data_IF_620318448584
#
_entry.id   IF_620318448584
#
_cell.length_a   1.000
_cell.length_b   1.000
_cell.length_c   1.000
_cell.angle_alpha   90.00
_cell.angle_beta   90.00
_cell.angle_gamma   90.00
#
_symmetry.space_group_name_H-M   'P 1'
#
loop_
_entity.id
_entity.type
_entity.pdbx_description
1 polymer ?
#
# COMPACT_ATOMS: atom_id res chain seq x y z
N UNK A 1 7.54 4.29 -22.21
CA UNK A 1 7.25 3.07 -21.75
C UNK A 1 8.00 2.99 -20.01
N UNK A 2 9.36 2.47 -20.23
CA UNK A 2 10.73 2.39 -19.39
C UNK A 2 9.85 3.32 -17.48
N UNK A 3 9.83 4.52 -17.85
CA UNK A 3 9.34 5.46 -17.24
C UNK A 3 7.98 5.04 -16.43
N UNK A 4 7.17 4.27 -16.84
CA UNK A 4 5.85 3.99 -16.16
C UNK A 4 5.95 2.66 -15.82
N UNK A 5 6.72 1.65 -16.42
CA UNK A 5 7.42 0.25 -15.43
C UNK A 5 7.89 0.60 -14.30
N UNK A 6 8.87 1.32 -14.24
CA UNK A 6 9.29 1.96 -12.63
C UNK A 6 7.95 2.55 -11.84
N UNK A 7 7.10 2.86 -12.15
CA UNK A 7 6.19 3.36 -11.65
C UNK A 7 5.31 2.39 -10.96
N UNK A 8 4.93 1.33 -11.67
CA UNK A 8 4.36 0.28 -11.38
C UNK A 8 4.70 -0.89 -11.08
N UNK A 9 6.24 -1.34 -11.10
CA UNK A 9 6.82 -1.90 -9.65
C UNK A 9 7.30 -1.60 -8.23
N UNK A 10 6.66 -0.50 -8.20
CA UNK A 10 6.61 -0.09 -6.65
C UNK A 10 8.19 0.22 -6.62
N UNK A 11 9.22 0.08 -7.42
CA UNK A 11 10.67 0.59 -7.15
C UNK A 11 10.51 2.36 -7.23
N UNK A 12 10.79 2.87 -6.09
CA UNK A 12 11.20 4.09 -6.06
C UNK A 12 12.47 4.13 -6.73
N UNK A 13 12.65 4.84 -8.27
CA UNK A 13 13.77 5.61 -8.73
C UNK A 13 13.98 6.65 -7.54
N UNK A 14 14.77 6.91 -6.90
CA UNK A 14 15.33 7.81 -6.07
C UNK A 14 16.31 8.17 -6.84
N UNK A 15 15.79 9.19 -7.45
CA UNK A 15 16.71 10.12 -8.50
C UNK A 15 16.94 11.13 -7.34
N UNK A 16 18.35 10.98 -6.67
CA UNK A 16 19.41 11.98 -6.11
C UNK A 16 19.20 13.37 -6.52
N UNK A 17 17.85 14.04 -6.15
CA UNK A 17 17.74 15.70 -5.72
C UNK A 17 17.56 15.85 -4.68
N UNK A 18 19.01 17.51 -4.59
CA UNK A 18 19.62 17.85 -3.84
C UNK A 18 18.23 18.49 -2.54
N UNK A 19 18.33 18.49 -1.47
CA UNK A 19 17.89 19.24 -0.40
C UNK A 19 17.43 20.61 -0.91
N UNK A 20 16.36 21.16 -1.17
CA UNK A 20 16.14 22.69 -1.36
C UNK A 20 16.11 23.58 0.80
N UNK A 21 17.48 24.54 -0.55
CA UNK A 21 17.94 25.97 0.45
C UNK A 21 16.33 26.11 0.97
N UNK A 22 16.02 27.41 1.98
CA UNK A 22 15.40 27.92 3.02
C UNK A 22 15.37 28.91 2.04
N UNK A 23 13.64 30.17 1.74
CA UNK A 23 13.80 31.49 1.81
C UNK A 23 12.53 31.08 2.04
N UNK A 24 12.67 32.37 3.19
CA UNK A 24 11.58 33.33 3.72
C UNK A 24 10.77 33.80 3.49
N UNK A 25 9.47 34.53 4.28
CA UNK A 25 8.28 34.80 3.71
C UNK A 25 7.95 35.67 2.86
N UNK A 26 7.09 35.66 2.07
CA UNK A 26 6.58 37.37 1.57
C UNK A 26 5.14 36.99 1.44
N UNK A 27 4.28 37.98 1.82
CA UNK A 27 3.36 38.68 2.43
C UNK A 27 2.16 39.31 1.62
N UNK A 28 0.82 38.71 1.59
CA UNK A 28 0.04 40.04 1.53
C UNK A 28 -0.41 40.05 -0.21
N UNK A 29 -1.96 39.37 -0.58
CA UNK A 29 -3.06 40.31 -0.70
C UNK A 29 -3.96 39.95 -1.42
N UNK A 30 -5.32 39.63 -0.71
CA UNK A 30 -6.32 40.54 -1.82
C UNK A 30 -7.97 39.84 -1.39
N UNK A 31 -8.62 39.80 -0.56
CA UNK A 31 -9.91 39.96 -0.46
C UNK A 31 -10.95 38.76 -1.43
N UNK A 32 -11.76 38.34 -0.06
CA UNK A 32 -13.38 38.30 -0.94
C UNK A 32 -14.14 37.86 1.00
N UNK A 33 -13.93 38.39 1.85
CA UNK A 33 -15.52 39.21 2.00
C UNK A 33 -16.68 38.31 1.76
N UNK A 34 -16.71 37.48 3.02
CA UNK A 34 -18.40 37.08 2.90
C UNK A 34 -18.56 37.55 4.45
N UNK A 35 -19.67 38.23 4.89
CA UNK A 35 -20.24 38.86 5.93
C UNK A 35 -21.26 38.21 7.04
N UNK A 36 -20.57 38.08 8.05
CA UNK A 36 -21.56 37.93 9.16
C UNK A 36 -21.49 38.66 10.62
N UNK A 37 -22.60 39.53 10.91
CA UNK A 37 -22.19 40.21 11.62
C UNK A 37 -22.18 39.40 12.90
N UNK A 38 -21.79 39.45 14.19
CA UNK A 38 -22.26 39.39 15.15
C UNK A 38 -21.31 40.43 16.38
N UNK A 39 -22.00 41.21 17.26
CA UNK A 39 -21.34 42.72 17.57
C UNK A 39 -20.95 42.06 19.18
N UNK A 40 -20.46 42.57 20.11
CA UNK A 40 -19.94 42.93 21.38
C UNK A 40 -19.81 41.98 21.80
N UNK A 41 -18.65 41.73 23.06
CA UNK A 41 -18.91 42.86 24.22
C UNK A 41 -17.27 43.24 24.25
N UNK A 42 -16.62 44.48 24.07
CA UNK A 42 -15.42 44.56 24.74
C UNK A 42 -14.78 44.57 26.64
N UNK A 43 -14.01 43.92 27.33
CA UNK A 43 -13.47 44.91 28.00
C UNK A 43 -12.47 44.15 28.62
N UNK A 44 -10.85 44.78 28.69
CA UNK A 44 -9.84 45.05 29.53
C UNK A 44 -10.38 45.50 31.30
N UNK A 45 -9.39 44.62 31.38
CA UNK A 45 -8.67 45.51 33.33
C UNK A 45 -8.05 44.60 34.14
N UNK A 46 -6.87 44.63 34.29
CA UNK A 46 -5.93 45.27 35.08
C UNK A 46 -6.31 44.90 36.71
N UNK A 47 -4.45 44.17 37.14
CA UNK A 47 -4.16 44.55 37.99
C UNK A 47 -4.74 44.22 39.28
N UNK A 48 -4.25 43.37 40.36
CA UNK A 48 -3.30 43.39 41.72
C UNK A 48 -2.76 42.14 42.39
N UNK A 49 -1.70 42.21 42.76
CA UNK A 49 -1.59 40.95 43.88
C UNK A 49 -1.76 41.19 45.04
N UNK A 50 -2.11 40.10 46.21
CA UNK A 50 -1.45 39.99 47.24
C UNK A 50 -1.31 38.39 48.13
N UNK A 51 -0.45 38.42 49.04
CA UNK A 51 -0.37 37.25 49.44
C UNK A 51 -1.51 36.50 50.33
N UNK A 52 -1.74 35.09 50.07
CA UNK A 52 -1.98 34.37 51.63
C UNK A 52 -1.21 33.18 52.06
N UNK A 53 -0.36 33.10 52.58
CA UNK A 53 0.17 32.09 53.27
C UNK A 53 -0.71 31.11 54.19
N UNK A 54 -0.61 29.93 53.63
CA UNK A 54 -1.03 28.80 54.88
C UNK A 54 -0.35 27.36 54.92
N UNK A 55 0.17 27.24 56.07
CA UNK A 55 1.32 26.58 56.56
C UNK A 55 -0.24 25.19 56.76
N UNK A 56 0.32 23.81 56.14
CA UNK A 56 -0.47 22.87 56.66
C UNK A 56 0.24 21.76 56.83
N UNK A 57 0.25 21.10 57.75
CA UNK A 57 1.19 20.21 57.88
C UNK A 57 0.13 19.02 57.72
N UNK A 58 0.90 17.87 56.29
CA UNK A 58 0.36 16.92 56.31
C UNK A 58 1.13 15.79 56.58
N UNK A 59 0.23 14.79 57.72
CA UNK A 59 0.85 13.60 58.42
C UNK A 59 0.86 12.41 57.28
N UNK A 60 2.70 12.56 57.04
CA UNK A 60 3.04 10.93 56.09
C UNK A 60 2.77 9.43 57.37
N UNK A 61 1.49 9.37 56.92
CA UNK A 61 1.62 7.97 57.51
C UNK A 61 0.80 6.54 56.64
N UNK A 62 1.46 5.98 55.75
CA UNK A 62 0.99 4.79 55.87
C UNK A 62 -0.01 3.69 55.04
N UNK A 63 -0.99 4.37 54.21
CA UNK A 63 -1.73 3.75 53.29
C UNK A 63 -2.02 4.04 51.71
N UNK A 64 -0.90 4.75 51.53
CA UNK A 64 -1.09 5.27 49.92
C UNK A 64 0.53 4.11 49.26
N UNK A 65 0.62 3.79 49.53
CA UNK A 65 2.10 3.20 48.96
C UNK A 65 1.94 1.61 48.82
N UNK A 66 0.58 0.81 48.91
CA UNK A 66 0.59 -0.06 48.56
C UNK A 66 -0.59 -0.49 47.51
N UNK A 67 -1.70 0.05 47.46
CA UNK A 67 -2.72 1.15 46.70
C UNK A 67 -1.69 1.53 45.11
N UNK A 68 -0.60 2.25 45.36
CA UNK A 68 -0.55 2.75 44.11
C UNK A 68 1.32 1.81 43.85
N UNK A 69 1.85 0.65 44.66
CA UNK A 69 2.23 -0.15 43.90
C UNK A 69 1.56 -1.40 43.18
N UNK A 70 0.33 -1.36 43.65
CA UNK A 70 -0.64 -2.87 43.02
C UNK A 70 -1.19 -1.94 41.83
N UNK A 71 -1.89 -1.41 40.98
CA UNK A 71 -2.41 -0.12 40.21
C UNK A 71 -1.43 0.43 39.19
N UNK A 72 0.22 0.54 39.52
CA UNK A 72 1.36 0.67 38.79
C UNK A 72 2.22 -0.13 38.12
N UNK A 73 1.67 -1.47 38.46
CA UNK A 73 2.28 -3.00 38.02
C UNK A 73 1.35 -3.80 37.34
N UNK A 74 0.38 -3.76 37.59
CA UNK A 74 -0.67 -4.62 36.91
C UNK A 74 -1.31 -4.00 35.28
N UNK A 75 -1.26 -2.82 35.90
CA UNK A 75 -1.99 -1.95 34.30
C UNK A 75 -0.20 -1.32 33.70
N UNK A 76 0.67 -1.82 33.73
CA UNK A 76 2.08 -1.72 33.11
C UNK A 76 2.73 -2.43 31.87
N UNK A 77 1.91 -3.69 32.06
CA UNK A 77 2.20 -4.69 31.79
C UNK A 77 0.68 -5.46 31.09
N UNK A 78 0.07 -5.29 30.22
CA UNK A 78 -0.65 -5.40 29.40
C UNK A 78 -0.06 -6.54 28.67
N UNK A 79 -0.11 -7.51 28.48
CA UNK A 79 0.32 -8.63 28.07
C UNK A 79 0.57 -8.96 26.76
N UNK A 80 2.28 -8.78 26.65
CA UNK A 80 2.75 -8.50 25.17
C UNK A 80 2.70 -9.95 24.15
N UNK A 81 2.12 -10.69 24.63
CA UNK A 81 1.63 -11.80 24.60
C UNK A 81 0.39 -11.86 23.86
N UNK A 82 -0.65 -11.59 24.49
CA UNK A 82 -1.65 -10.84 23.64
C UNK A 82 -2.02 -9.54 22.52
N UNK A 83 -0.86 -8.69 22.91
CA UNK A 83 -0.90 -7.37 21.90
C UNK A 83 -0.37 -8.30 20.92
N UNK A 84 0.98 -9.35 20.73
CA UNK A 84 1.47 -10.22 19.90
C UNK A 84 0.40 -10.98 18.94
N UNK A 85 -0.38 -11.31 19.86
CA UNK A 85 -1.47 -12.65 19.47
C UNK A 85 -2.68 -11.42 18.45
N UNK A 86 -3.22 -10.35 18.91
CA UNK A 86 -3.82 -9.52 18.36
C UNK A 86 -3.39 -9.24 17.08
N UNK A 87 -1.84 -9.11 16.99
CA UNK A 87 -1.11 -8.15 15.66
C UNK A 87 -1.33 -9.64 14.51
N UNK A 88 -0.87 -10.68 15.04
CA UNK A 88 -1.04 -12.33 14.90
C UNK A 88 -2.40 -11.94 13.79
N UNK A 89 -3.52 -12.38 14.65
CA UNK A 89 -4.79 -12.08 14.02
C UNK A 89 -5.14 -11.28 12.79
N UNK A 90 -4.27 -10.06 13.14
CA UNK A 90 -4.60 -9.01 12.25
C UNK A 90 -3.47 -9.59 10.62
N UNK A 91 -2.77 -9.56 10.92
CA UNK A 91 -1.60 -10.37 9.79
C UNK A 91 -3.04 -12.14 9.04
N UNK A 92 -3.00 -12.69 9.73
CA UNK A 92 -3.74 -13.92 9.46
C UNK A 92 -5.21 -13.56 8.62
N UNK A 93 -5.46 -12.12 9.22
CA UNK A 93 -7.14 -11.92 8.59
C UNK A 93 -7.14 -11.84 7.75
N UNK A 94 -5.57 -11.12 6.52
CA UNK A 94 -5.48 -10.40 5.70
C UNK A 94 -5.24 -11.66 4.49
N UNK A 95 -4.92 -12.87 4.54
CA UNK A 95 -4.50 -13.62 3.94
C UNK A 95 -5.79 -14.45 3.66
N UNK A 96 -6.66 -14.39 3.74
CA UNK A 96 -7.96 -14.81 3.10
C UNK A 96 -8.41 -14.02 1.85
N UNK A 97 -8.71 -12.33 2.34
CA UNK A 97 -8.86 -11.71 1.35
C UNK A 97 -7.94 -11.73 -0.07
N UNK A 98 -6.64 -12.02 0.21
CA UNK A 98 -5.62 -11.63 -0.36
C UNK A 98 -5.83 -12.95 -1.63
N UNK A 99 -5.54 -14.29 -1.00
CA UNK A 99 -6.17 -15.35 -1.46
C UNK A 99 -6.80 -15.65 -2.74
N UNK A 100 -8.46 -14.58 -2.11
CA UNK A 100 -9.57 -14.28 -2.98
C UNK A 100 -8.86 -13.68 -4.48
N UNK A 101 -8.16 -12.37 -4.41
CA UNK A 101 -7.84 -11.34 -5.37
C UNK A 101 -7.11 -13.07 -5.83
N UNK A 102 -6.08 -13.42 -5.89
CA UNK A 102 -4.61 -14.00 -6.16
C UNK A 102 -5.68 -15.11 -6.88
N UNK A 103 -6.80 -15.61 -6.75
CA UNK A 103 -7.80 -16.92 -7.20
C UNK A 103 -8.59 -16.16 -8.54
N UNK A 104 -9.00 -15.03 -8.08
CA UNK A 104 -9.72 -14.12 -9.34
C UNK A 104 -8.79 -13.62 -10.61
N UNK A 105 -7.42 -13.40 -10.48
CA UNK A 105 -6.37 -13.20 -10.94
C UNK A 105 -6.20 -14.58 -11.67
N UNK A 106 -6.06 -15.39 -11.35
CA UNK A 106 -5.55 -16.14 -12.00
C UNK A 106 -7.06 -16.52 -12.83
N UNK A 107 -8.09 -16.93 -12.73
CA UNK A 107 -9.33 -17.26 -13.39
C UNK A 107 -9.05 -15.74 -14.61
N UNK A 108 -9.23 -14.73 -14.36
CA UNK A 108 -8.95 -13.86 -15.74
C UNK A 108 -7.71 -13.81 -16.54
N UNK A 109 -6.59 -14.46 -15.90
CA UNK A 109 -5.24 -14.70 -16.94
C UNK A 109 -5.73 -16.12 -17.52
N UNK A 110 -6.62 -17.02 -17.40
CA UNK A 110 -7.07 -17.87 -18.07
C UNK A 110 -8.06 -17.56 -18.97
N UNK A 111 -9.33 -16.91 -18.77
CA UNK A 111 -9.93 -16.88 -19.60
C UNK A 111 -9.28 -16.06 -20.46
N UNK A 112 -8.73 -15.17 -20.23
CA UNK A 112 -8.09 -13.86 -21.24
C UNK A 112 -7.12 -14.27 -22.20
N UNK A 113 -6.38 -15.27 -22.03
CA UNK A 113 -5.10 -15.54 -22.39
C UNK A 113 -5.02 -15.20 -23.88
N UNK A 114 -5.88 -15.55 -24.89
CA UNK A 114 -5.91 -15.81 -26.24
C UNK A 114 -6.05 -14.53 -26.74
N UNK A 115 -7.28 -13.79 -26.10
CA UNK A 115 -7.68 -12.48 -26.53
C UNK A 115 -6.66 -11.11 -26.34
N UNK A 116 -5.83 -11.42 -25.52
CA UNK A 116 -4.47 -10.69 -25.01
C UNK A 116 -3.49 -10.99 -25.73
N UNK A 117 -3.34 -11.14 -26.87
CA UNK A 117 -2.23 -11.94 -27.29
C UNK A 117 -2.35 -10.33 -28.33
N UNK A 118 -1.23 -9.20 -28.45
CA UNK A 118 -1.17 -8.12 -29.31
C UNK A 118 -0.68 -9.17 -31.02
N UNK A 119 -2.23 -8.28 -32.14
CA UNK A 119 -2.17 -8.60 -32.95
C UNK A 119 -1.05 -7.53 -33.75
N UNK A 120 -1.01 -7.70 -35.01
CA UNK A 120 0.14 -6.65 -36.19
C UNK A 120 -1.06 -5.36 -36.70
N UNK A 121 -2.79 -6.39 -36.89
CA UNK A 121 -4.04 -5.56 -36.99
C UNK A 121 -4.29 -4.85 -35.78
N UNK A 122 -3.97 -4.39 -34.90
CA UNK A 122 -4.22 -4.02 -33.29
C UNK A 122 -3.94 -2.56 -33.76
N UNK A 123 -4.34 -1.36 -33.22
CA UNK A 123 -4.18 -0.22 -32.86
C UNK A 123 -2.88 -0.10 -31.69
N UNK A 124 -2.29 0.56 -32.02
CA UNK A 124 -1.02 1.29 -31.15
C UNK A 124 -1.19 1.03 -29.56
N UNK A 125 -2.33 1.99 -29.68
CA UNK A 125 -3.05 2.13 -27.95
C UNK A 125 -3.78 0.86 -27.43
N UNK A 126 -4.34 -0.07 -28.44
CA UNK A 126 -5.38 -1.27 -28.57
C UNK A 126 -3.65 -2.26 -27.45
N UNK A 127 -2.62 -2.30 -28.49
CA UNK A 127 -1.72 -3.74 -28.04
C UNK A 127 -0.89 -2.88 -26.55
N UNK A 128 -0.87 -1.67 -26.46
CA UNK A 128 -0.33 -1.20 -24.82
C UNK A 128 -1.54 -1.38 -23.85
N UNK A 129 -2.75 -1.12 -24.08
CA UNK A 129 -3.59 -1.95 -23.55
C UNK A 129 -3.81 -3.21 -23.04
N UNK A 130 -3.55 -3.71 -23.82
CA UNK A 130 -3.66 -5.69 -23.72
C UNK A 130 -1.96 -5.91 -22.88
N UNK A 131 -1.08 -5.19 -23.53
CA UNK A 131 -0.24 -5.54 -22.87
C UNK A 131 -0.20 -4.72 -21.10
N UNK A 132 -0.61 -3.47 -20.93
CA UNK A 132 -0.80 -2.95 -19.62
C UNK A 132 -1.37 -4.17 -18.40
N UNK A 133 -2.30 -4.77 -19.54
CA UNK A 133 -3.57 -5.45 -18.74
C UNK A 133 -2.99 -7.04 -18.42
N UNK A 134 -1.84 -7.60 -19.64
CA UNK A 134 -0.92 -8.63 -18.91
C UNK A 134 -0.10 -8.24 -17.80
N UNK A 135 0.68 -7.20 -17.85
CA UNK A 135 1.45 -6.85 -16.33
C UNK A 135 0.61 -6.13 -15.38
N UNK A 136 -0.47 -5.67 -15.08
CA UNK A 136 -1.21 -5.53 -14.28
C UNK A 136 -1.92 -6.82 -13.77
N UNK A 137 -2.37 -7.75 -14.20
CA UNK A 137 -2.41 -9.45 -13.57
C UNK A 137 -1.29 -10.05 -13.37
N UNK A 138 -0.27 -10.19 -13.94
CA UNK A 138 0.91 -10.56 -13.42
C UNK A 138 1.18 -10.28 -11.94
N UNK A 139 1.56 -8.56 -12.33
CA UNK A 139 1.96 -7.84 -10.56
C UNK A 139 0.56 -7.81 -9.52
N UNK A 140 -0.17 -8.16 -9.69
CA UNK A 140 -1.33 -8.34 -8.51
C UNK A 140 -1.30 -9.63 -8.34
N UNK A 141 -0.79 -10.69 -9.12
CA UNK A 141 -1.00 -12.27 -8.34
C UNK A 141 0.32 -12.07 -7.26
N UNK A 142 2.07 -11.65 -8.05
CA UNK A 142 2.53 -11.77 -7.18
C UNK A 142 2.82 -10.86 -5.91
N UNK A 143 2.27 -9.70 -5.75
CA UNK A 143 1.57 -8.89 -5.05
C UNK A 143 0.85 -9.46 -3.98
N UNK A 144 0.02 -10.44 -4.12
CA UNK A 144 -1.20 -11.00 -2.83
C UNK A 144 -0.19 -12.07 -2.62
N UNK A 145 0.50 -13.06 -3.52
CA UNK A 145 1.17 -13.92 -2.95
C UNK A 145 2.70 -13.39 -2.47
N UNK A 146 3.24 -12.63 -2.40
CA UNK A 146 4.19 -11.90 -1.17
C UNK A 146 3.35 -11.55 -0.10
N UNK A 147 2.06 -10.55 0.08
CA UNK A 147 1.62 -10.39 1.04
C UNK A 147 1.01 -11.68 1.75
N UNK A 148 0.49 -12.88 1.46
CA UNK A 148 0.38 -13.70 1.82
C UNK A 148 1.51 -14.43 2.70
N UNK A 149 2.51 -14.73 1.75
CA UNK A 149 3.70 -15.45 2.37
C UNK A 149 4.32 -14.17 3.41
N UNK A 150 4.21 -12.64 3.57
CA UNK A 150 5.40 -12.15 4.68
C UNK A 150 4.39 -12.22 5.28
N UNK A 151 2.53 -12.08 5.44
CA UNK A 151 1.97 -12.20 6.72
C UNK A 151 2.29 -13.67 7.45
N UNK A 152 1.61 -14.43 6.79
CA UNK A 152 2.31 -15.90 7.32
C UNK A 152 3.69 -15.46 8.36
N UNK A 153 5.11 -15.67 7.51
CA UNK A 153 5.81 -14.98 8.51
C UNK A 153 6.06 -14.21 9.32
N UNK A 154 5.99 -13.11 9.21
CA UNK A 154 5.56 -12.38 10.23
C UNK A 154 4.50 -12.89 11.47
N UNK A 155 3.73 -13.66 11.15
CA UNK A 155 2.32 -13.94 11.96
C UNK A 155 3.60 -15.31 12.73
N UNK A 156 3.91 -16.04 12.28
CA UNK A 156 5.10 -16.73 12.90
C UNK A 156 5.78 -16.72 13.88
N UNK A 157 6.63 -15.59 13.30
CA UNK A 157 7.50 -14.72 14.12
C UNK A 157 6.65 -13.95 15.47
N UNK A 158 5.84 -13.31 15.46
CA UNK A 158 4.60 -13.07 16.43
C UNK A 158 4.64 -13.92 17.70
N UNK A 159 4.14 -15.41 16.92
CA UNK A 159 4.00 -16.20 18.24
C UNK A 159 5.73 -16.47 18.26
N UNK A 160 6.53 -16.82 18.00
CA UNK A 160 7.69 -17.28 17.97
C UNK A 160 8.57 -16.59 19.36
N UNK A 161 8.39 -15.46 19.30
CA UNK A 161 8.01 -14.55 20.38
C UNK A 161 7.75 -14.58 21.66
N UNK A 162 8.63 -16.02 22.34
CA UNK A 162 8.11 -16.57 23.62
C UNK A 162 7.84 -14.97 24.28
N UNK A 163 7.06 -15.28 26.05
CA UNK A 163 7.21 -14.31 26.84
C UNK A 163 8.95 -13.34 26.79
N UNK A 164 8.98 -12.14 26.66
CA UNK A 164 10.06 -11.25 26.10
C UNK A 164 10.62 -11.04 27.90
N UNK A 165 11.76 -10.49 27.63
CA UNK A 165 12.53 -10.33 29.20
C UNK A 165 11.98 -9.08 29.54
N UNK A 166 11.82 -9.09 30.65
CA UNK A 166 11.00 -7.86 31.39
C UNK A 166 11.58 -6.29 31.26
N UNK A 167 12.82 -6.31 30.63
CA UNK A 167 13.31 -4.89 30.54
C UNK A 167 13.52 -4.21 29.43
N UNK A 168 12.48 -5.07 28.27
CA UNK A 168 12.24 -4.07 27.09
C UNK A 168 10.79 -3.68 27.34
N UNK A 169 9.70 -4.44 28.07
CA UNK A 169 9.03 -3.61 28.59
C UNK A 169 8.39 -2.20 28.73
N UNK A 170 9.18 -1.40 28.41
CA UNK A 170 9.39 0.03 29.19
C UNK A 170 9.04 0.81 27.69
N UNK A 171 8.78 0.26 26.53
CA UNK A 171 7.81 1.06 25.25
C UNK A 171 6.58 0.53 25.48
N UNK A 172 5.47 1.02 26.18
CA UNK A 172 3.84 0.54 25.89
C UNK A 172 3.24 0.54 24.67
N UNK A 173 3.57 -0.18 24.15
CA UNK A 173 2.84 0.18 22.76
C UNK A 173 1.17 0.01 22.99
N UNK A 174 0.41 0.76 22.77
CA UNK A 174 -1.00 1.28 22.90
C UNK A 174 -1.56 0.24 21.92
N UNK A 175 -1.07 0.08 20.88
CA UNK A 175 -2.16 -0.99 19.89
C UNK A 175 -0.99 -1.74 19.06
N UNK A 176 -1.34 -3.06 18.44
CA UNK A 176 -0.73 -4.10 17.88
C UNK A 176 -0.75 -3.92 16.63
N UNK A 177 -1.07 -2.74 15.56
CA UNK A 177 -0.48 -2.11 14.53
C UNK A 177 0.21 -0.78 14.95
N UNK A 178 0.75 -0.44 16.44
CA UNK A 178 2.21 0.24 17.33
C UNK A 178 3.07 -1.02 16.74
N UNK A 179 2.68 -1.92 17.57
CA UNK A 179 3.82 -2.74 17.53
C UNK A 179 4.61 -3.36 16.50
N UNK A 180 3.54 -3.84 15.49
CA UNK A 180 3.94 -3.63 14.20
C UNK A 180 4.50 -2.50 13.81
N UNK A 181 4.57 -1.84 13.35
CA UNK A 181 4.60 -0.80 12.66
C UNK A 181 6.57 -0.59 13.60
N UNK A 182 6.68 -0.42 14.78
CA UNK A 182 7.93 -0.17 15.53
C UNK A 182 8.57 -1.22 15.43
N UNK A 183 8.64 -2.28 15.52
CA UNK A 183 9.70 -3.97 15.15
C UNK A 183 9.62 -4.51 13.87
N UNK A 184 8.20 -4.46 13.29
CA UNK A 184 8.07 -5.29 11.88
C UNK A 184 7.76 -3.90 11.09
N UNK A 185 8.32 -2.88 11.10
CA UNK A 185 7.55 -2.08 10.02
C UNK A 185 7.80 -2.45 8.48
N UNK A 186 9.10 -2.88 8.70
CA UNK A 186 9.13 -3.65 6.70
C UNK A 186 8.04 -4.45 6.58
N UNK A 187 7.74 -5.33 7.36
CA UNK A 187 6.89 -6.44 7.11
C UNK A 187 5.63 -5.97 6.76
N UNK A 188 5.09 -4.84 7.87
CA UNK A 188 3.60 -4.03 8.35
C UNK A 188 3.66 -3.49 6.68
N UNK A 189 4.16 -2.79 6.45
CA UNK A 189 4.38 -2.01 5.31
C UNK A 189 4.29 -3.04 3.65
N UNK A 190 5.22 -4.19 3.69
CA UNK A 190 4.92 -5.35 3.05
C UNK A 190 3.98 -6.20 2.74
N UNK A 191 2.63 -6.13 3.90
CA UNK A 191 1.76 -6.69 3.81
C UNK A 191 0.51 -5.82 3.47
N UNK A 192 0.57 -4.54 3.81
CA UNK A 192 -0.25 -3.45 3.53
C UNK A 192 0.05 -3.20 2.17
N UNK A 193 0.97 -2.54 1.30
CA UNK A 193 1.42 -2.18 0.05
C UNK A 193 1.13 -3.50 -1.17
N UNK A 194 1.54 -4.58 -0.30
CA UNK A 194 1.12 -6.12 -1.61
C UNK A 194 -0.29 -5.50 -1.35
N UNK A 195 -1.25 -5.93 -0.39
CA UNK A 195 -2.63 -6.37 -0.83
C UNK A 195 -3.16 -5.17 -1.48
N UNK A 196 -2.74 -3.93 -1.16
CA UNK A 196 -3.94 -2.76 -1.64
C UNK A 196 -3.29 -2.50 -2.89
N UNK A 197 -1.65 -2.61 -3.48
CA UNK A 197 -1.72 -2.46 -4.48
C UNK A 197 -1.77 -4.01 -5.63
N UNK A 198 -1.77 -5.21 -5.08
CA UNK A 198 -2.18 -6.41 -5.87
C UNK A 198 -4.03 -6.19 -6.44
N UNK A 199 -4.88 -5.57 -5.35
CA UNK A 199 -6.17 -5.38 -5.23
C UNK A 199 -6.58 -4.23 -6.38
N UNK A 200 -5.81 -3.06 -6.61
CA UNK A 200 -6.01 -1.96 -7.16
C UNK A 200 -5.14 -2.44 -9.12
N UNK A 201 -4.29 -3.62 -9.00
CA UNK A 201 -3.81 -3.77 -10.16
C UNK A 201 -4.74 -4.69 -10.81
N UNK A 202 -5.49 -5.53 -9.96
CA UNK A 202 -6.60 -6.03 -10.70
C UNK A 202 -7.39 -5.64 -11.57
N UNK A 203 -8.27 -4.72 -10.44
CA UNK A 203 -9.05 -3.52 -11.07
C UNK A 203 -8.91 -2.82 -12.33
N UNK A 204 -7.60 -2.18 -12.55
CA UNK A 204 -7.31 -1.85 -13.49
C UNK A 204 -7.36 -2.54 -14.68
N UNK A 205 -6.31 -3.76 -14.03
CA UNK A 205 -6.66 -5.02 -15.34
C UNK A 205 -7.91 -5.10 -15.79
N UNK A 206 -9.17 -5.00 -15.29
CA UNK A 206 -10.30 -6.01 -15.56
C UNK A 206 -11.04 -4.55 -16.10
N UNK A 207 -10.53 -3.24 -15.81
CA UNK A 207 -11.18 -1.84 -16.14
C UNK A 207 -10.77 -1.83 -17.78
N UNK A 208 -9.41 -2.01 -17.51
CA UNK A 208 -8.61 -2.18 -19.18
C UNK A 208 -9.16 -3.08 -20.26
N UNK A 209 -8.96 -4.39 -19.81
CA UNK A 209 -10.13 -5.51 -20.08
C UNK A 209 -11.13 -4.93 -20.84
N UNK A 210 -12.33 -4.67 -20.27
CA UNK A 210 -13.51 -4.26 -20.71
C UNK A 210 -13.39 -3.04 -21.67
N UNK A 211 -12.72 -1.79 -21.50
CA UNK A 211 -12.37 -0.55 -22.49
C UNK A 211 -11.78 -1.19 -23.84
N UNK A 212 -11.20 -2.54 -24.03
CA UNK A 212 -10.80 -3.20 -25.35
C UNK A 212 -11.57 -3.48 -25.81
N UNK A 213 -11.91 -2.83 -27.38
CA UNK A 213 -13.00 -3.05 -27.85
C UNK A 213 -12.76 -4.34 -28.66
N UNK A 214 -14.15 -5.08 -28.66
CA UNK A 214 -14.07 -6.53 -29.22
C UNK A 214 -14.64 -6.41 -30.88
N UNK A 215 -13.54 -7.16 -31.66
CA UNK A 215 -14.28 -7.42 -33.31
C UNK A 215 -15.47 -7.72 -33.15
N UNK A 216 -16.56 -7.06 -33.67
CA UNK A 216 -18.10 -7.39 -33.70
C UNK A 216 -18.73 -7.32 -32.77
N UNK A 217 -17.88 -5.89 -31.47
CA UNK A 217 -19.00 -5.40 -30.89
C UNK A 217 -20.02 -4.33 -31.43
N UNK A 218 -21.20 -4.08 -30.82
CA UNK A 218 -22.05 -3.19 -31.50
C UNK A 218 -21.99 -2.37 -30.68
N UNK A 219 -22.15 -0.77 -31.06
CA UNK A 219 -22.24 0.79 -30.64
C UNK A 219 -22.76 0.55 -29.22
N UNK A 220 -23.96 -0.15 -29.03
CA UNK A 220 -24.61 0.24 -27.76
C UNK A 220 -23.84 -0.88 -26.47
N UNK A 221 -23.40 -2.14 -26.87
CA UNK A 221 -22.02 -2.72 -25.91
C UNK A 221 -20.76 -1.99 -25.75
N UNK A 222 -20.31 -1.32 -26.30
CA UNK A 222 -19.66 -0.49 -26.90
C UNK A 222 -19.40 0.63 -25.68
N UNK A 223 -20.82 1.64 -25.61
CA UNK A 223 -20.65 2.65 -24.84
C UNK A 223 -21.10 1.91 -23.65
N UNK A 224 -22.08 0.67 -23.37
CA UNK A 224 -21.99 0.17 -21.39
C UNK A 224 -20.54 0.07 -21.16
N UNK A 225 -19.47 -0.82 -22.23
CA UNK A 225 -18.01 -0.90 -21.56
C UNK A 225 -17.47 0.55 -20.97
N UNK A 226 -17.43 1.17 -22.26
CA UNK A 226 -17.16 2.89 -21.25
C UNK A 226 -18.14 2.80 -20.42
N UNK A 227 -18.73 2.92 -20.21
CA UNK A 227 -19.74 3.55 -18.28
C UNK A 227 -18.99 2.69 -17.76
N UNK A 228 -19.26 1.68 -17.47
CA UNK A 228 -19.09 0.14 -16.93
C UNK A 228 -16.89 0.55 -16.18
N UNK A 229 -15.92 0.85 -17.01
CA UNK A 229 -14.87 1.05 -17.28
C UNK A 229 -14.63 2.67 -16.50
N UNK A 230 -15.61 3.29 -16.29
CA UNK A 230 -15.41 4.81 -15.87
C UNK A 230 -15.77 4.34 -14.37
N UNK A 231 -17.10 3.64 -14.05
CA UNK A 231 -17.20 3.22 -12.95
C UNK A 231 -16.35 2.49 -12.03
N UNK A 232 -15.66 1.16 -12.73
CA UNK A 232 -14.43 0.81 -11.97
C UNK A 232 -13.47 1.58 -11.56
N UNK A 233 -12.70 2.52 -12.37
CA UNK A 233 -11.62 3.73 -12.19
C UNK A 233 -12.12 4.72 -11.24
N UNK A 234 -13.57 4.95 -11.06
CA UNK A 234 -14.22 5.97 -10.11
C UNK A 234 -14.07 5.37 -8.35
N UNK A 235 -14.31 3.72 -8.28
CA UNK A 235 -14.10 3.05 -7.40
C UNK A 235 -12.73 2.94 -6.99
N UNK A 236 -11.62 2.64 -8.05
CA UNK A 236 -10.41 2.56 -7.29
C UNK A 236 -9.91 3.51 -6.93
N UNK A 237 -10.39 5.33 -7.25
CA UNK A 237 -9.97 5.99 -7.06
C UNK A 237 -10.32 6.69 -5.31
N UNK A 238 -11.71 5.85 -5.57
CA UNK A 238 -12.35 6.25 -4.16
C UNK A 238 -11.60 5.47 -3.01
N UNK A 239 -11.39 3.79 -3.21
CA UNK A 239 -11.07 2.77 -2.51
C UNK A 239 -9.54 3.83 -2.21
N UNK A 240 -8.51 4.46 -3.23
CA UNK A 240 -7.31 5.21 -2.55
C UNK A 240 -7.84 6.34 -1.90
N UNK A 241 -9.11 7.11 -2.31
CA UNK A 241 -9.02 8.22 -1.25
C UNK A 241 -9.11 7.96 0.46
N UNK A 242 -10.69 6.82 0.32
CA UNK A 242 -10.92 6.50 1.67
C UNK A 242 -9.24 5.57 2.54
N UNK A 243 -8.62 4.88 1.73
CA UNK A 243 -7.46 4.59 2.53
C UNK A 243 -6.28 5.80 2.94
N UNK A 244 -6.43 6.31 2.20
CA UNK A 244 -5.37 7.37 2.19
C UNK A 244 -5.53 8.71 3.72
N UNK A 245 -7.65 8.90 4.15
CA UNK A 245 -8.25 9.55 4.86
C UNK A 245 -7.77 8.48 5.88
N UNK A 246 -7.82 7.00 5.90
CA UNK A 246 -7.56 6.23 7.32
C UNK A 246 -6.22 6.21 7.35
N UNK A 247 -5.13 6.53 6.99
CA UNK A 247 -4.31 6.15 7.38
C UNK A 247 -3.58 7.00 8.72
N UNK A 248 -3.09 6.28 9.95
CA UNK A 248 -2.95 6.55 11.23
C UNK A 248 -1.49 6.76 11.14
N UNK A 249 -0.60 6.17 10.32
CA UNK A 249 1.19 6.26 10.69
C UNK A 249 1.36 7.09 9.73
N UNK A 250 1.58 7.38 8.50
CA UNK A 250 1.98 7.87 7.41
C UNK A 250 0.80 8.53 7.00
N UNK A 251 1.32 9.84 6.14
CA UNK A 251 0.75 11.42 5.89
C UNK A 251 -0.33 10.94 4.52
N UNK A 252 0.26 9.74 3.57
CA UNK A 252 -0.59 9.54 2.50
C UNK A 252 0.39 8.17 2.23
N UNK A 253 -0.52 7.01 0.94
CA UNK A 253 0.41 6.07 0.09
C UNK A 253 1.23 6.58 -0.29
N UNK A 254 1.60 7.46 -0.30
CA UNK A 254 2.63 8.01 -1.37
C UNK A 254 4.02 7.75 -0.64
N UNK A 255 3.90 8.65 0.56
CA UNK A 255 4.45 8.47 2.21
C UNK A 255 5.06 6.95 2.61
N UNK A 256 3.83 6.50 2.45
CA UNK A 256 4.07 5.12 2.84
C UNK A 256 5.07 4.49 1.81
N UNK A 257 5.00 3.92 0.03
CA UNK A 257 6.05 4.03 -0.56
C UNK A 257 7.43 4.15 -0.46
N UNK A 258 7.71 5.51 -0.03
CA UNK A 258 8.71 6.20 -0.16
C UNK A 258 9.60 5.56 1.16
N UNK A 259 8.95 5.01 1.96
CA UNK A 259 9.11 4.64 3.06
C UNK A 259 9.59 3.35 3.14
N UNK A 260 8.75 2.55 2.32
CA UNK A 260 8.85 1.01 2.14
C UNK A 260 10.07 0.69 1.34
N UNK A 261 10.65 2.08 0.26
CA UNK A 261 11.97 1.95 -0.92
C UNK A 261 12.85 1.58 0.47
N UNK A 262 13.12 2.91 1.07
CA UNK A 262 13.99 3.40 2.21
C UNK A 262 14.55 2.29 3.18
N UNK A 263 13.66 0.94 3.64
CA UNK A 263 13.37 0.06 4.46
C UNK A 263 14.18 -0.81 3.39
N UNK A 264 13.50 -1.08 2.38
CA UNK A 264 13.92 -1.98 1.52
C UNK A 264 15.50 -2.17 0.79
N UNK A 265 15.64 -0.46 0.70
CA UNK A 265 16.95 -0.32 0.08
C UNK A 265 17.92 -1.03 1.36
N UNK A 266 17.89 -0.46 2.54
CA UNK A 266 18.52 -0.23 3.86
C UNK A 266 18.47 -1.62 4.41
N UNK A 267 17.91 -2.50 3.87
CA UNK A 267 17.53 -3.98 4.43
C UNK A 267 18.44 -4.85 3.50
N UNK A 268 18.35 -4.85 2.28
CA UNK A 268 19.01 -5.55 1.33
C UNK A 268 20.35 -4.98 0.63
N UNK A 269 20.45 -3.77 0.81
CA UNK A 269 21.69 -3.27 0.06
C UNK A 269 22.75 -2.58 0.95
N UNK A 270 22.29 -2.36 2.19
CA UNK A 270 22.74 -1.30 3.04
C UNK A 270 23.01 -2.56 4.44
N UNK A 271 22.37 -3.81 4.33
CA UNK A 271 22.78 -4.16 5.84
C UNK A 271 23.43 -5.17 5.92
N UNK A 272 23.47 -6.14 6.90
CA UNK A 272 25.03 -7.60 6.89
C UNK A 272 24.38 -8.11 5.93
N UNK A 273 25.56 -8.78 5.39
CA UNK A 273 25.48 -9.60 3.78
C UNK A 273 24.69 -10.86 4.34
N UNK A 274 23.36 -11.32 3.47
CA UNK A 274 23.15 -12.08 3.31
C UNK A 274 23.11 -12.96 2.45
N UNK A 275 23.83 -14.43 2.24
CA UNK A 275 24.16 -15.24 1.10
C UNK A 275 23.02 -15.44 -0.04
N UNK A 276 21.31 -15.48 0.75
CA UNK A 276 20.24 -15.28 -0.11
C UNK A 276 20.35 -14.41 -0.91
N UNK A 277 20.43 -13.27 -0.53
CA UNK A 277 20.15 -11.79 -1.31
C UNK A 277 21.37 -11.97 -2.58
N UNK A 278 22.25 -12.70 -2.73
CA UNK A 278 23.00 -12.94 -3.70
C UNK A 278 22.16 -13.57 -4.99
N UNK A 279 21.01 -14.72 -4.85
CA UNK A 279 20.89 -15.05 -5.88
C UNK A 279 19.18 -14.69 -5.82
N UNK A 280 18.54 -13.74 -5.24
CA UNK A 280 18.22 -12.87 -5.33
C UNK A 280 17.90 -11.78 -6.51
N UNK A 281 19.00 -10.96 -6.43
CA UNK A 281 19.47 -9.73 -7.38
C UNK A 281 19.41 -10.14 -8.63
N UNK A 282 20.40 -11.16 -9.13
CA UNK A 282 20.18 -11.80 -10.09
C UNK A 282 19.03 -12.30 -11.23
N UNK A 283 17.78 -13.18 -9.88
CA UNK A 283 16.59 -13.66 -10.49
C UNK A 283 15.70 -12.38 -10.62
N UNK A 284 15.54 -11.61 -9.64
CA UNK A 284 14.96 -10.22 -10.13
C UNK A 284 15.30 -9.39 -11.21
N UNK A 285 16.78 -9.65 -11.93
CA UNK A 285 17.00 -8.71 -12.55
C UNK A 285 17.10 -9.69 -14.12
N UNK A 286 16.97 -11.04 -14.06
CA UNK A 286 16.73 -11.59 -15.04
C UNK A 286 15.06 -11.89 -15.46
N UNK A 287 14.28 -11.70 -14.30
CA UNK A 287 12.64 -11.36 -14.35
C UNK A 287 12.49 -9.99 -14.57
N UNK A 288 13.04 -9.14 -14.69
CA UNK A 288 12.81 -7.87 -15.43
C UNK A 288 13.60 -7.60 -16.62
N UNK A 289 14.46 -8.19 -17.11
CA UNK A 289 14.82 -8.37 -18.49
C UNK A 289 13.72 -9.41 -19.48
N UNK A 290 13.19 -10.95 -18.72
CA UNK A 290 12.10 -11.30 -19.83
C UNK A 290 11.15 -10.41 -19.55
N UNK A 291 10.49 -9.64 -18.72
CA UNK A 291 9.48 -9.07 -18.87
C UNK A 291 9.29 -8.13 -19.86
N UNK A 292 10.50 -7.22 -19.50
CA UNK A 292 10.75 -6.12 -20.71
C UNK A 292 10.91 -6.88 -22.43
N UNK A 293 11.54 -7.97 -22.39
CA UNK A 293 11.82 -8.82 -23.55
C UNK A 293 10.64 -9.06 -24.43
N UNK A 294 9.35 -9.76 -23.24
CA UNK A 294 7.76 -10.12 -23.41
C UNK A 294 7.54 -8.83 -23.92
N UNK A 295 7.51 -7.78 -23.55
CA UNK A 295 6.66 -6.22 -23.83
C UNK A 295 7.72 -5.89 -25.03
N UNK A 296 8.91 -6.13 -25.81
CA UNK A 296 9.13 -5.45 -26.81
C UNK A 296 9.01 -6.73 -28.12
N UNK A 297 8.86 -7.92 -27.42
CA UNK A 297 8.06 -9.32 -28.83
C UNK A 297 7.31 -8.20 -29.79
N UNK A 298 7.84 -8.29 -31.10
CA UNK A 298 6.96 -7.48 -31.98
C UNK A 298 5.76 -8.86 -32.34
N UNK A 299 4.58 -7.83 -32.64
CA UNK A 299 3.29 -8.83 -32.48
C UNK A 299 3.45 -9.98 -33.90
N UNK A 300 2.73 -11.05 -33.50
CA UNK A 300 2.19 -12.06 -34.43
C UNK A 300 1.79 -11.38 -35.61
N UNK A 301 2.81 -12.15 -36.92
CA UNK A 301 2.12 -11.94 -38.23
C UNK A 301 0.64 -12.58 -38.05
N UNK A 302 -0.27 -11.97 -38.75
CA UNK A 302 -1.66 -12.72 -38.52
C UNK A 302 -1.48 -13.67 -39.85
N UNK A 303 -0.55 -14.71 -39.69
CA UNK A 303 -0.94 -15.79 -40.24
C UNK A 303 -2.15 -16.47 -40.07
N UNK A 304 -1.80 -16.36 -42.43
CA UNK A 304 -3.19 -16.18 -42.76
C UNK A 304 -3.73 -18.20 -42.89
N UNK A 305 -4.40 -18.40 -41.90
CA UNK A 305 -4.91 -19.62 -41.57
C UNK A 305 -6.44 -20.20 -42.80
N UNK A 306 -6.36 -18.78 -43.44
CA UNK A 306 -7.48 -18.72 -44.37
C UNK A 306 -6.77 -19.22 -45.39
N UNK A 307 -5.77 -19.60 -45.65
CA UNK A 307 -5.19 -20.27 -47.09
C UNK A 307 -5.60 -22.03 -47.21
N UNK A 308 -5.35 -22.80 -45.86
CA UNK A 308 -5.97 -23.99 -46.06
C UNK A 308 -7.61 -24.50 -46.12
N UNK A 309 -8.38 -23.61 -45.14
CA UNK A 309 -9.56 -24.29 -45.29
C UNK A 309 -10.69 -23.85 -47.13
N UNK A 310 -10.30 -23.45 -47.73
CA UNK A 310 -10.28 -23.31 -49.17
C UNK A 310 -10.06 -24.35 -50.39
N UNK A 311 -8.82 -25.55 -49.65
CA UNK A 311 -8.90 -26.32 -50.26
C UNK A 311 -9.19 -27.94 -49.80
N UNK A 312 -9.90 -28.04 -48.83
CA UNK A 312 -10.72 -28.74 -48.84
C UNK A 312 -12.31 -28.97 -48.76
N UNK A 313 -12.74 -27.49 -49.60
CA UNK A 313 -14.43 -27.76 -50.33
C UNK A 313 -14.18 -27.96 -52.04
N UNK A 314 -13.53 -29.01 -52.74
CA UNK A 314 -12.98 -29.26 -54.24
C UNK A 314 -12.81 -30.98 -54.09
#
# INVERSE_FOLDING_TARGET
MVRILVLLVGVPVVNAFAPPTARAPFGALSKRRCTSNTHHHRNTNLLHPSSLYTDRKYNKSTTAREVVNGIQLADLLYDETSLAFDAWEWTANLGAPAALVAGAVLVTMSETRGEFAPRQSDRKWVRVAKQLTRLFLLSSFALEVISIFVSTVTGTVLLSHGAVAPVTKAIGYGSPLGLLKHHHEFEYLTIRIGFLQGLLNWLAAVALEIMIPKEKEPLCARRMNAFMTTCLFTIIFWIMAFYNHHLTFYGNYWHMLARYGLLFRRRFFCGQFRPMSLLYGPSSLLSIFLGWRAFNTPPDTDDVDDADEKKSTI
#
